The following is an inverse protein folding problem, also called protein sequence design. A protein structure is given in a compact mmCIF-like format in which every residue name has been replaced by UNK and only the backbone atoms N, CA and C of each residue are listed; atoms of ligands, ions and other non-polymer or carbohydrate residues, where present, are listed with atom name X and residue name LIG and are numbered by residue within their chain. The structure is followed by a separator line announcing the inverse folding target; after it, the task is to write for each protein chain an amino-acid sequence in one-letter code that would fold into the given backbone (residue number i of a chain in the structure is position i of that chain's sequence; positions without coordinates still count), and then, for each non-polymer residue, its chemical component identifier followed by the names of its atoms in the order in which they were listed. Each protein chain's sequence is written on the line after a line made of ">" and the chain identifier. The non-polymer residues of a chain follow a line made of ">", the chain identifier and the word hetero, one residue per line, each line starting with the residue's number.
data_IF_892118184270
#
_entry.id   IF_892118184270
#
_cell.length_a   1.000
_cell.length_b   1.000
_cell.length_c   1.000
_cell.angle_alpha   90.00
_cell.angle_beta   90.00
_cell.angle_gamma   90.00
#
_symmetry.space_group_name_H-M   'P 1'
#
loop_
_entity.id
_entity.type
_entity.pdbx_description
1 polymer ?
#
# COMPACT_ATOMS: atom_id res chain seq x y z
N UNK A 1 18.96 -4.03 -12.06
CA UNK A 1 17.88 -4.47 -11.17
C UNK A 1 17.50 -3.36 -9.98
N UNK A 2 18.81 -3.22 -9.24
CA UNK A 2 18.34 -2.24 -8.20
C UNK A 2 18.27 -1.08 -8.42
N UNK A 3 18.19 -0.67 -9.77
CA UNK A 3 18.29 0.94 -10.50
C UNK A 3 16.48 0.96 -10.27
N UNK A 4 15.94 -0.06 -10.84
CA UNK A 4 14.43 -0.07 -10.77
C UNK A 4 13.96 -0.35 -9.56
N UNK A 5 14.31 -0.70 -8.72
CA UNK A 5 13.82 -1.19 -6.95
C UNK A 5 13.91 0.28 -6.66
N UNK A 6 15.09 1.24 -6.60
CA UNK A 6 15.18 2.30 -6.13
C UNK A 6 14.19 3.35 -7.00
N UNK A 7 13.84 3.73 -7.76
CA UNK A 7 12.84 4.37 -8.52
C UNK A 7 11.48 3.80 -7.88
N UNK A 8 11.40 2.58 -8.52
CA UNK A 8 9.96 2.12 -7.37
C UNK A 8 9.54 2.49 -5.95
N UNK A 9 10.83 2.74 -4.93
CA UNK A 9 10.75 2.83 -3.64
C UNK A 9 10.80 4.21 -3.71
N UNK A 10 11.26 5.06 -4.22
CA UNK A 10 11.19 6.43 -4.23
C UNK A 10 9.54 6.99 -5.05
N UNK A 11 9.15 6.12 -6.20
CA UNK A 11 7.70 6.42 -6.58
C UNK A 11 6.68 6.14 -5.28
N UNK A 12 6.81 5.05 -4.46
CA UNK A 12 6.23 4.71 -3.60
C UNK A 12 6.06 5.67 -2.28
N UNK A 13 7.70 6.14 -1.93
CA UNK A 13 7.22 7.39 -1.15
C UNK A 13 6.79 8.41 -1.22
N UNK A 14 7.23 9.42 -2.54
CA UNK A 14 6.54 10.46 -3.08
C UNK A 14 5.10 10.06 -3.42
N UNK A 15 4.41 8.81 -3.34
CA UNK A 15 2.99 8.55 -3.77
C UNK A 15 2.37 8.81 -2.50
N UNK A 16 2.77 8.13 -0.84
CA UNK A 16 2.70 8.15 0.44
C UNK A 16 2.26 10.33 0.85
N UNK A 17 3.45 10.37 0.22
CA UNK A 17 3.24 11.89 0.47
C UNK A 17 2.75 12.16 2.06
N UNK A 18 3.43 11.77 2.53
CA UNK A 18 3.11 12.01 4.67
C UNK A 18 3.61 13.22 5.30
N UNK A 19 3.02 14.20 5.73
CA UNK A 19 3.45 14.79 6.88
C UNK A 19 4.59 14.59 6.96
N UNK A 20 5.42 16.00 7.17
CA UNK A 20 6.88 15.35 7.85
C UNK A 20 6.86 14.59 9.59
N UNK A 21 5.95 14.90 10.19
CA UNK A 21 5.71 14.20 11.35
C UNK A 21 5.80 12.68 11.48
N UNK A 22 5.47 12.34 9.80
CA UNK A 22 5.22 10.83 9.82
C UNK A 22 6.19 10.25 8.77
N UNK A 23 7.83 11.03 8.13
CA UNK A 23 8.36 11.00 7.30
C UNK A 23 8.92 9.12 7.80
N UNK A 24 8.96 8.97 8.80
CA UNK A 24 10.17 8.13 8.74
C UNK A 24 9.07 6.57 8.87
N UNK A 25 7.38 7.24 8.86
CA UNK A 25 7.18 5.72 8.93
C UNK A 25 6.45 5.55 7.44
N UNK A 26 6.64 6.95 6.61
CA UNK A 26 6.55 6.66 5.23
C UNK A 26 7.79 5.87 4.41
N UNK A 27 9.21 6.22 5.15
CA UNK A 27 9.89 5.58 4.52
C UNK A 27 9.71 4.19 4.63
N UNK A 28 9.64 3.69 6.01
CA UNK A 28 9.44 2.38 6.34
C UNK A 28 8.59 1.35 5.71
N UNK A 29 7.18 2.55 5.31
CA UNK A 29 6.27 1.74 4.60
C UNK A 29 6.53 1.36 2.90
N UNK A 30 7.51 2.23 2.29
CA UNK A 30 7.99 2.84 1.38
C UNK A 30 9.00 1.45 0.50
N UNK A 31 9.97 1.35 1.84
CA UNK A 31 10.54 -0.11 1.84
C UNK A 31 9.98 -1.32 1.87
N UNK A 32 8.89 -1.66 2.41
CA UNK A 32 8.28 -2.92 2.84
C UNK A 32 7.32 -3.15 1.79
N UNK A 33 6.53 -1.91 1.02
CA UNK A 33 5.43 -1.94 -0.30
C UNK A 33 6.47 -2.73 -1.54
N UNK A 34 7.97 -1.88 -1.29
CA UNK A 34 8.77 -2.28 -2.45
C UNK A 34 9.24 -3.37 -2.48
N UNK A 35 10.13 -4.44 -1.08
CA UNK A 35 10.30 -5.88 -0.87
C UNK A 35 9.10 -6.46 -1.10
N UNK A 36 7.60 -6.45 -0.56
CA UNK A 36 6.79 -7.15 -1.34
C UNK A 36 6.09 -7.38 -2.67
N UNK A 37 6.76 -5.63 -3.77
CA UNK A 37 5.79 -5.43 -4.59
C UNK A 37 6.71 -6.22 -6.13
N UNK A 38 8.15 -5.75 -5.85
CA UNK A 38 9.50 -5.90 -6.69
C UNK A 38 9.93 -7.34 -6.97
N UNK A 39 9.75 -8.37 -6.28
CA UNK A 39 10.16 -9.72 -6.49
C UNK A 39 9.51 -10.43 -7.47
N UNK A 40 9.77 -10.87 -8.31
CA UNK A 40 9.26 -11.95 -9.71
C UNK A 40 8.45 -12.68 -9.44
N UNK A 41 7.11 -12.49 -9.70
CA UNK A 41 6.07 -13.65 -9.37
C UNK A 41 5.03 -13.19 -7.89
N UNK A 42 5.84 -11.91 -7.64
CA UNK A 42 4.25 -11.11 -6.39
C UNK A 42 3.23 -11.25 -6.69
N UNK A 43 2.63 -11.24 -8.18
CA UNK A 43 1.00 -11.05 -8.55
C UNK A 43 1.00 -9.84 -8.23
N UNK A 44 1.45 -8.86 -8.52
CA UNK A 44 1.28 -7.32 -8.50
C UNK A 44 1.77 -6.55 -10.12
N UNK A 45 1.55 -5.51 -10.42
CA UNK A 45 1.74 -4.69 -11.25
C UNK A 45 2.98 -3.77 -11.56
N UNK A 46 3.97 -4.36 -10.13
CA UNK A 46 4.86 -3.57 -10.09
C UNK A 46 5.98 -4.03 -11.33
N UNK A 47 6.20 -4.99 -12.00
CA UNK A 47 7.50 -4.90 -13.26
C UNK A 47 6.56 -4.35 -14.60
N UNK A 48 4.85 -3.93 -14.93
CA UNK A 48 4.68 -4.08 -16.01
C UNK A 48 4.89 -2.95 -16.43
N UNK A 49 5.85 -2.98 -17.44
CA UNK A 49 6.14 -1.45 -18.92
C UNK A 49 5.11 -0.85 -19.55
N UNK A 50 3.99 -1.11 -19.17
CA UNK A 50 2.90 -0.54 -19.60
C UNK A 50 2.45 0.45 -18.61
N UNK A 51 2.77 0.52 -17.96
CA UNK A 51 2.08 1.21 -16.57
C UNK A 51 3.07 2.35 -15.92
N UNK A 52 2.92 3.49 -15.77
CA UNK A 52 3.90 4.33 -15.74
C UNK A 52 4.18 3.91 -13.83
N UNK A 53 5.19 4.13 -13.83
CA UNK A 53 6.08 3.80 -11.80
C UNK A 53 5.60 4.59 -11.16
N UNK A 54 4.62 5.43 -11.19
CA UNK A 54 3.72 6.21 -10.08
C UNK A 54 2.70 5.91 -10.09
N UNK A 55 2.05 5.16 -11.03
CA UNK A 55 0.57 4.34 -11.44
C UNK A 55 0.87 2.47 -10.42
N UNK A 56 1.84 2.19 -11.04
CA UNK A 56 2.25 0.74 -9.91
C UNK A 56 2.48 1.13 -8.24
N UNK A 57 3.26 2.18 -8.30
CA UNK A 57 3.68 2.56 -6.90
C UNK A 57 1.92 2.97 -5.94
N UNK A 58 0.77 3.52 -6.58
CA UNK A 58 -0.35 3.85 -6.16
C UNK A 58 -0.95 2.31 -6.14
N UNK A 59 -0.95 1.26 -7.11
CA UNK A 59 -1.61 -0.19 -6.96
C UNK A 59 -0.90 -0.80 -5.92
N UNK A 60 0.50 -0.62 -5.92
CA UNK A 60 1.24 -1.46 -4.54
C UNK A 60 0.76 -1.17 -3.46
N UNK A 61 0.87 0.17 -3.31
CA UNK A 61 0.18 0.79 -2.16
C UNK A 61 -0.60 0.54 -1.03
N UNK A 62 -1.90 0.22 -2.34
CA UNK A 62 -3.54 -0.42 -2.44
C UNK A 62 -3.06 -1.20 -1.59
N UNK A 63 -2.68 -2.21 -2.72
CA UNK A 63 -2.79 -3.76 -2.61
C UNK A 63 -2.21 -4.06 -1.01
N UNK A 64 -1.25 -4.02 -0.69
CA UNK A 64 -0.34 -4.14 0.81
C UNK A 64 -1.14 -3.95 1.55
N UNK A 65 -2.09 -2.22 1.63
CA UNK A 65 -2.80 -1.80 2.78
C UNK A 65 -3.79 -2.56 2.92
N UNK A 66 -4.68 -3.23 2.00
CA UNK A 66 -5.83 -3.98 1.68
C UNK A 66 -5.35 -5.49 2.40
N UNK A 67 -4.43 -6.20 1.86
CA UNK A 67 -3.63 -7.53 2.59
C UNK A 67 -3.75 -7.16 4.54
N UNK A 68 -2.61 -6.05 4.87
CA UNK A 68 -2.54 -5.58 6.57
C UNK A 68 -3.89 -5.42 6.80
N UNK A 69 -4.58 -4.19 6.69
CA UNK A 69 -6.03 -3.81 7.24
C UNK A 69 -7.15 -4.38 7.36
N UNK A 70 -7.39 -4.98 6.21
CA UNK A 70 -8.88 -5.42 6.19
C UNK A 70 -9.27 -6.88 6.49
N UNK A 71 -8.84 -8.16 6.34
CA UNK A 71 -8.62 -9.34 6.38
C UNK A 71 -9.20 -9.50 4.90
N UNK A 72 -8.58 -9.23 3.83
CA UNK A 72 -8.87 -9.03 2.70
C UNK A 72 -8.99 -10.69 2.23
N UNK A 73 -7.94 -11.76 2.66
CA UNK A 73 -7.90 -12.47 2.03
C UNK A 73 -8.53 -14.06 2.70
N UNK A 74 -8.87 -13.23 3.84
CA UNK A 74 -10.03 -14.26 4.31
C UNK A 74 -11.85 -13.62 3.85
N UNK A 75 -11.66 -12.97 3.32
CA UNK A 75 -13.16 -12.39 2.86
C UNK A 75 -13.99 -13.46 1.90
N UNK A 76 -15.04 -13.42 2.82
CA UNK A 76 -16.08 -14.70 1.40
C UNK A 76 -16.66 -13.14 0.70
N UNK A 77 -16.15 -13.12 -0.53
CA UNK A 77 -16.83 -12.49 -1.51
C UNK A 77 -17.76 -12.98 -2.74
N UNK A 78 -19.41 -13.44 -2.02
CA UNK A 78 -20.43 -14.06 -3.22
C UNK A 78 -20.05 -14.27 -4.44
N UNK A 79 -19.83 -15.27 -5.40
CA UNK A 79 -19.62 -15.39 -6.66
C UNK A 79 -20.71 -14.93 -7.62
N UNK A 80 -21.14 -13.45 -7.35
CA UNK A 80 -21.77 -12.69 -8.50
C UNK A 80 -20.95 -11.73 -9.49
N UNK A 81 -21.41 -11.99 -10.19
CA UNK A 81 -20.96 -10.80 -11.52
C UNK A 81 -20.53 -9.66 -10.98
N UNK A 82 -19.14 -9.20 -11.02
CA UNK A 82 -18.67 -8.09 -10.60
C UNK A 82 -18.59 -7.62 -9.22
N UNK A 83 -19.36 -8.58 -8.42
CA UNK A 83 -19.12 -7.98 -6.70
C UNK A 83 -17.67 -8.47 -6.24
N UNK A 84 -16.59 -8.96 -6.94
CA UNK A 84 -15.26 -8.90 -6.32
C UNK A 84 -14.65 -7.16 -6.88
N UNK A 85 -15.13 -6.67 -8.21
CA UNK A 85 -14.52 -5.46 -8.01
C UNK A 85 -15.02 -4.38 -7.16
N UNK A 86 -16.28 -4.62 -6.85
CA UNK A 86 -17.47 -3.40 -5.94
C UNK A 86 -16.34 -3.63 -4.71
N UNK A 87 -16.30 -4.55 -3.94
CA UNK A 87 -15.49 -5.34 -2.97
C UNK A 87 -14.08 -4.30 -3.16
N UNK A 88 -13.34 -4.77 -4.30
CA UNK A 88 -11.90 -4.18 -4.46
C UNK A 88 -11.39 -2.55 -4.46
N UNK A 89 -12.70 -1.98 -5.10
CA UNK A 89 -12.89 -1.00 -5.28
C UNK A 89 -13.05 -0.01 -3.97
N UNK A 90 -14.03 -0.38 -3.36
CA UNK A 90 -14.47 -0.02 -2.04
C UNK A 90 -13.54 0.08 -0.40
N UNK A 91 -12.55 -1.18 -0.55
CA UNK A 91 -11.13 -0.95 0.14
C UNK A 91 -9.89 -0.42 -0.45
N UNK A 92 -9.98 -0.05 -1.49
CA UNK A 92 -9.21 0.69 -2.39
C UNK A 92 -9.26 1.99 -1.57
N UNK A 93 -10.76 2.63 -1.51
CA UNK A 93 -11.05 4.05 -1.16
C UNK A 93 -11.08 3.90 0.30
N UNK A 94 -11.38 2.76 1.14
CA UNK A 94 -11.00 3.12 2.63
C UNK A 94 -9.14 2.99 3.20
N UNK A 95 -8.70 2.49 2.07
CA UNK A 95 -6.79 2.33 2.12
C UNK A 95 -6.33 4.19 1.84
N UNK A 96 -7.17 4.55 0.64
CA UNK A 96 -7.05 6.18 0.68
C UNK A 96 -7.33 7.09 1.20
N UNK A 97 -8.32 6.79 2.21
CA UNK A 97 -8.78 7.56 3.01
C UNK A 97 -7.93 7.64 4.65
N UNK A 98 -7.56 6.15 4.71
CA UNK A 98 -6.59 6.08 5.80
C UNK A 98 -5.22 6.99 5.51
N UNK A 99 -4.75 6.99 4.10
CA UNK A 99 -3.41 7.80 4.10
C UNK A 99 -3.55 9.08 4.22
N UNK A 100 -4.92 9.60 3.71
CA UNK A 100 -5.34 11.03 4.09
C UNK A 100 -4.98 11.96 5.57
N UNK A 101 -4.85 10.66 6.45
CA UNK A 101 -4.95 11.26 7.74
C UNK A 101 -3.64 11.59 7.97
N UNK A 102 -2.65 10.79 7.48
CA UNK A 102 -1.13 10.53 7.23
C UNK A 102 -0.83 12.07 6.65
N UNK A 103 -1.52 12.04 5.74
CA UNK A 103 -0.91 13.01 4.76
C UNK A 103 -0.94 14.61 5.16
N UNK A 104 -2.47 15.04 5.93
CA UNK A 104 -2.78 16.22 6.78
C UNK A 104 -1.67 16.02 8.14
N UNK A 105 -1.53 14.77 8.67
CA UNK A 105 -0.70 14.99 9.97
C UNK A 105 -1.52 15.35 11.04
N UNK A 106 -2.53 14.20 10.95
CA UNK A 106 -3.43 14.50 12.18
C UNK A 106 -3.20 13.67 13.21
N UNK A 107 -2.76 13.88 14.45
CA UNK A 107 -2.49 13.17 15.22
C UNK A 107 -3.28 11.72 15.20
N UNK A 108 -2.30 10.78 14.81
CA UNK A 108 -2.95 9.46 15.32
C UNK A 108 -3.30 8.80 16.39
N UNK A 109 -4.70 7.88 16.78
CA UNK A 109 -4.44 7.47 17.98
C UNK A 109 -3.54 6.37 18.30
N UNK A 110 -3.65 6.30 19.69
CA UNK A 110 -2.40 5.43 20.32
C UNK A 110 -3.30 3.87 19.00
N UNK A 111 -4.12 3.47 18.78
CA UNK A 111 -4.29 2.31 17.89
C UNK A 111 -3.69 2.28 16.77
N UNK A 112 -2.83 3.30 16.52
CA UNK A 112 -2.21 3.56 14.88
C UNK A 112 -2.55 2.14 14.24
N UNK A 113 -3.45 2.04 12.88
CA UNK A 113 -3.27 1.26 12.28
C UNK A 113 -2.03 0.14 11.80
N UNK A 114 -1.63 1.51 11.11
CA UNK A 114 -0.31 1.19 10.22
C UNK A 114 1.27 1.35 10.97
N UNK A 115 0.95 1.59 12.43
CA UNK A 115 2.42 1.20 13.26
C UNK A 115 1.95 -0.46 14.00
N UNK A 116 0.91 -0.55 13.98
CA UNK A 116 0.24 -2.14 14.41
C UNK A 116 0.82 -2.61 12.99
N UNK A 117 0.32 -2.77 11.69
CA UNK A 117 0.78 -3.35 10.77
C UNK A 117 2.21 -3.66 10.49
N UNK A 118 3.06 -2.27 11.01
CA UNK A 118 4.50 -1.94 10.29
C UNK A 118 5.24 -3.20 11.68
N UNK A 119 4.70 -3.16 12.79
CA UNK A 119 5.34 -4.34 13.40
C UNK A 119 4.90 -5.63 13.41
N UNK A 120 4.15 -5.95 12.67
CA UNK A 120 4.00 -6.89 12.40
C UNK A 120 4.72 -7.64 11.47
N UNK A 121 4.83 -6.79 10.50
CA UNK A 121 5.72 -7.17 9.38
C UNK A 121 7.25 -7.90 9.70
N UNK A 122 7.14 -7.87 10.96
CA UNK A 122 9.10 -8.34 11.45
C UNK A 122 9.55 -9.62 11.88
N UNK A 123 8.39 -10.16 12.00
CA UNK A 123 8.22 -11.73 12.55
C UNK A 123 8.49 -12.58 11.20
#
# INVERSE_FOLDING_TARGET
>A
QAEYVEDFESAVLCYLNFHSRYADMAARLAVLVTEHATPVGSGTVARTKRIPVEKRAEAAVIAWLRHQTTGYDDMVIPRVKGKRREVRRMLAQRSKALLERYRRGEPADAECVLRSALAQTIS
#
